data_IF_297803549946
#
_entry.id   IF_297803549946
#
_cell.length_a   1.000
_cell.length_b   1.000
_cell.length_c   1.000
_cell.angle_alpha   90.00
_cell.angle_beta   90.00
_cell.angle_gamma   90.00
#
_symmetry.space_group_name_H-M   'P 1'
#
loop_
_entity.id
_entity.type
_entity.pdbx_description
1 polymer ?
#
# COMPACT_ATOMS: atom_id res chain seq x y z
N UNK A 1 -8.38 -10.80 -20.08
CA UNK A 1 -6.88 -10.98 -19.69
C UNK A 1 -6.82 -9.97 -21.03
N UNK A 2 -6.59 -9.00 -21.41
CA UNK A 2 -6.26 -8.38 -23.45
C UNK A 2 -4.59 -9.15 -23.81
N UNK A 3 -4.20 -9.38 -24.82
CA UNK A 3 -2.98 -9.79 -25.61
C UNK A 3 -2.31 -8.62 -25.37
N UNK A 4 -0.82 -8.65 -25.43
CA UNK A 4 -0.09 -7.85 -25.56
C UNK A 4 0.36 -7.91 -27.02
N UNK A 5 0.86 -6.54 -27.47
CA UNK A 5 1.27 -6.53 -28.86
C UNK A 5 2.64 -6.35 -29.44
N UNK A 6 2.82 -7.83 -30.15
CA UNK A 6 4.29 -7.89 -30.37
C UNK A 6 5.39 -6.83 -31.00
N UNK A 7 4.53 -6.37 -31.86
CA UNK A 7 4.69 -5.16 -33.12
C UNK A 7 4.93 -3.75 -31.89
N UNK A 8 4.89 -3.69 -31.24
CA UNK A 8 5.00 -2.40 -30.55
C UNK A 8 5.98 -2.01 -30.19
N UNK A 9 6.81 -0.95 -29.96
CA UNK A 9 8.17 -0.67 -29.25
C UNK A 9 8.10 -0.16 -28.03
N UNK A 10 6.86 -0.42 -27.12
CA UNK A 10 6.78 -0.62 -26.47
C UNK A 10 7.20 -1.93 -25.72
N UNK A 11 8.11 -2.38 -24.74
CA UNK A 11 8.53 -3.87 -23.71
C UNK A 11 7.53 -4.57 -23.36
N UNK A 12 7.39 -6.70 -23.98
CA UNK A 12 6.21 -7.11 -23.81
C UNK A 12 6.07 -7.23 -22.56
N UNK A 13 6.64 -6.88 -20.99
CA UNK A 13 6.95 -7.10 -20.05
C UNK A 13 6.00 -5.42 -19.08
N UNK A 14 6.34 -4.85 -20.08
CA UNK A 14 5.67 -3.22 -19.76
C UNK A 14 4.45 -3.13 -19.88
N UNK A 15 4.09 -3.75 -21.39
CA UNK A 15 2.67 -3.77 -21.54
C UNK A 15 2.11 -4.66 -20.72
N UNK A 16 2.56 -5.99 -20.32
CA UNK A 16 1.90 -7.26 -19.39
C UNK A 16 1.24 -6.57 -17.86
N UNK A 17 2.38 -6.14 -17.93
CA UNK A 17 2.55 -4.88 -16.55
C UNK A 17 1.20 -4.06 -16.40
N UNK A 18 1.00 -3.34 -17.85
CA UNK A 18 -0.15 -2.21 -17.59
C UNK A 18 -1.43 -3.15 -17.88
N UNK A 19 -1.05 -4.03 -18.42
CA UNK A 19 -2.72 -4.57 -18.73
C UNK A 19 -3.16 -4.76 -17.14
N UNK A 20 -2.10 -5.98 -16.81
CA UNK A 20 -2.81 -6.00 -15.14
C UNK A 20 -2.90 -5.51 -14.16
N UNK A 21 -2.57 -4.36 -14.17
CA UNK A 21 -3.00 -3.00 -13.47
C UNK A 21 -4.37 -2.47 -13.44
N UNK A 22 -4.22 -2.16 -15.07
CA UNK A 22 -5.75 -1.86 -16.01
C UNK A 22 -7.25 -3.25 -14.89
N UNK A 23 -6.43 -4.34 -14.81
CA UNK A 23 -7.38 -5.64 -14.10
C UNK A 23 -7.53 -5.20 -12.89
N UNK A 24 -6.40 -4.78 -12.33
CA UNK A 24 -6.66 -4.32 -10.70
C UNK A 24 -7.44 -3.28 -10.68
N UNK A 25 -7.68 -2.27 -11.37
CA UNK A 25 -8.00 -0.90 -11.25
C UNK A 25 -9.57 -0.92 -11.82
N UNK A 26 -9.81 -1.55 -12.61
CA UNK A 26 -11.25 -2.15 -13.46
C UNK A 26 -12.04 -3.40 -12.22
N UNK A 27 -11.44 -3.55 -11.20
CA UNK A 27 -11.57 -4.82 -10.24
C UNK A 27 -12.73 -5.92 -10.94
N UNK A 28 -12.01 -6.10 -12.50
CA UNK A 28 -11.61 -7.54 -13.02
C UNK A 28 -10.79 -8.34 -12.15
N UNK A 29 -9.52 -8.25 -11.14
CA UNK A 29 -8.68 -8.64 -10.03
C UNK A 29 -9.06 -8.20 -9.25
N UNK A 30 -10.02 -8.29 -8.15
CA UNK A 30 -10.25 -8.56 -6.99
C UNK A 30 -9.11 -8.13 -6.18
N UNK A 31 -9.27 -7.48 -5.34
CA UNK A 31 -8.09 -7.63 -3.91
C UNK A 31 -8.40 -8.53 -3.51
N UNK A 32 -6.62 -10.03 -2.69
CA UNK A 32 -6.52 -11.36 -2.70
C UNK A 32 -7.07 -12.05 -3.34
N UNK A 33 -8.10 -11.85 -4.96
CA UNK A 33 -7.66 -12.80 -5.50
C UNK A 33 -6.69 -13.54 -6.17
N UNK A 34 -6.70 -14.40 -6.93
CA UNK A 34 -5.51 -14.77 -7.38
C UNK A 34 -4.88 -15.21 -8.54
N UNK A 35 -3.87 -14.41 -9.18
CA UNK A 35 -3.51 -14.30 -10.51
C UNK A 35 -3.47 -15.42 -11.46
N UNK A 36 -3.85 -15.86 -11.76
CA UNK A 36 -3.15 -16.83 -13.04
C UNK A 36 -1.78 -17.23 -12.79
N UNK A 37 -1.52 -18.11 -12.94
CA UNK A 37 -0.57 -18.98 -12.86
C UNK A 37 0.73 -18.38 -13.92
N UNK A 38 1.85 -18.11 -13.65
CA UNK A 38 2.82 -17.89 -14.96
C UNK A 38 2.86 -18.80 -15.92
N UNK A 39 2.68 -19.99 -15.81
CA UNK A 39 2.83 -20.75 -16.69
C UNK A 39 1.31 -20.39 -17.71
N UNK A 40 0.54 -20.07 -17.07
CA UNK A 40 -0.98 -19.97 -17.83
C UNK A 40 -0.54 -18.77 -18.40
N UNK A 41 0.13 -17.56 -17.84
CA UNK A 41 0.31 -16.14 -18.65
C UNK A 41 0.79 -16.66 -19.86
N UNK A 42 1.81 -17.10 -19.67
CA UNK A 42 3.07 -17.15 -20.71
C UNK A 42 2.22 -18.20 -22.04
N UNK A 43 1.24 -19.05 -21.89
CA UNK A 43 0.62 -19.60 -22.65
C UNK A 43 -0.48 -18.65 -23.31
N UNK A 44 -0.78 -17.88 -22.22
CA UNK A 44 -2.27 -16.79 -22.95
C UNK A 44 -1.50 -16.48 -23.86
N UNK A 45 -0.35 -15.46 -23.36
CA UNK A 45 0.55 -14.20 -24.09
C UNK A 45 1.27 -14.61 -24.92
N UNK A 46 1.79 -15.90 -25.41
CA UNK A 46 2.69 -16.77 -25.64
C UNK A 46 3.81 -15.63 -25.82
N UNK A 47 4.32 -15.47 -25.14
CA UNK A 47 5.69 -14.57 -24.21
C UNK A 47 6.53 -15.67 -23.39
N UNK A 48 7.89 -15.03 -23.13
CA UNK A 48 8.54 -16.14 -22.54
C UNK A 48 7.99 -15.81 -21.08
N UNK A 49 8.59 -16.90 -20.06
CA UNK A 49 8.73 -17.15 -19.13
C UNK A 49 9.11 -15.84 -17.85
N UNK A 50 10.42 -15.40 -18.62
CA UNK A 50 10.89 -14.52 -17.98
C UNK A 50 10.94 -13.43 -18.42
N UNK A 51 10.38 -12.55 -19.19
CA UNK A 51 8.78 -11.22 -19.71
C UNK A 51 7.92 -11.47 -18.69
N UNK A 52 7.02 -12.73 -18.35
CA UNK A 52 6.36 -12.49 -17.52
C UNK A 52 6.72 -12.76 -16.20
N UNK A 53 7.56 -13.27 -15.59
CA UNK A 53 8.31 -12.76 -14.35
C UNK A 53 8.76 -11.74 -14.13
N UNK A 54 9.39 -10.72 -15.37
CA UNK A 54 10.01 -9.33 -14.95
C UNK A 54 8.43 -8.33 -14.71
N UNK A 55 7.44 -8.60 -15.56
CA UNK A 55 6.38 -8.28 -15.60
C UNK A 55 5.98 -8.26 -13.76
N UNK A 56 5.64 -9.46 -13.41
CA UNK A 56 4.76 -9.58 -11.78
C UNK A 56 5.95 -9.09 -11.24
N UNK A 57 7.11 -9.18 -10.91
CA UNK A 57 8.58 -8.03 -9.80
C UNK A 57 7.98 -7.03 -10.24
N UNK A 58 7.88 -6.47 -11.09
CA UNK A 58 7.82 -5.10 -11.26
C UNK A 58 6.14 -4.43 -10.18
N UNK A 59 5.16 -5.70 -10.51
CA UNK A 59 4.03 -5.12 -10.10
C UNK A 59 3.79 -5.42 -8.37
N UNK A 60 5.00 -6.65 -8.17
CA UNK A 60 5.28 -6.70 -6.26
C UNK A 60 6.33 -5.65 -6.35
N UNK A 61 7.06 -5.12 -6.66
CA UNK A 61 7.84 -4.08 -6.38
C UNK A 61 7.10 -2.47 -6.10
N UNK A 62 5.73 -2.60 -6.55
CA UNK A 62 4.75 -1.61 -6.54
C UNK A 62 3.94 -2.00 -5.94
N UNK A 63 3.62 -2.87 -4.99
CA UNK A 63 3.21 -3.40 -3.86
C UNK A 63 1.69 -3.51 -4.62
N UNK A 64 1.06 -3.88 -5.80
CA UNK A 64 0.18 -4.62 -6.31
C UNK A 64 -0.11 -5.90 -6.31
N UNK A 65 0.82 -6.70 -6.28
CA UNK A 65 0.62 -8.12 -6.15
C UNK A 65 1.72 -8.38 -5.11
N UNK A 66 1.06 -9.54 -4.42
CA UNK A 66 1.91 -10.12 -3.26
C UNK A 66 2.16 -11.83 -3.74
N UNK A 67 3.32 -11.95 -3.76
CA UNK A 67 4.32 -13.39 -4.13
C UNK A 67 4.26 -14.65 -2.75
N UNK A 68 3.80 -15.26 -2.78
CA UNK A 68 3.71 -16.63 -1.98
C UNK A 68 4.16 -17.94 -2.75
N UNK A 69 5.81 -18.30 -2.08
CA UNK A 69 6.26 -19.02 -2.31
C UNK A 69 5.24 -20.43 -2.19
N UNK A 70 5.29 -21.47 -3.60
CA UNK A 70 4.32 -22.60 -3.37
C UNK A 70 2.96 -22.58 -3.31
N UNK A 71 2.40 -21.31 -3.24
CA UNK A 71 1.04 -20.76 -3.28
C UNK A 71 0.73 -19.82 -3.79
N UNK A 72 1.64 -19.22 -5.40
CA UNK A 72 1.19 -18.09 -6.05
C UNK A 72 1.39 -17.01 -5.73
N UNK A 73 0.77 -16.09 -6.83
CA UNK A 73 0.58 -14.62 -6.86
C UNK A 73 -1.04 -14.17 -6.67
N UNK A 74 -0.91 -13.64 -5.57
CA UNK A 74 -1.82 -12.83 -5.31
C UNK A 74 -2.35 -11.02 -5.50
N UNK A 75 -3.32 -10.48 -5.97
CA UNK A 75 -3.48 -9.10 -5.43
C UNK A 75 -3.34 -8.47 -4.46
N UNK A 76 -2.10 -7.68 -4.00
CA UNK A 76 -2.19 -6.87 -2.63
C UNK A 76 -3.57 -6.06 -2.29
N UNK A 77 -3.81 -6.66 -1.00
CA UNK A 77 -4.80 -5.96 -0.70
C UNK A 77 -4.22 -4.58 -0.53
N UNK A 78 -4.93 -3.25 -1.11
CA UNK A 78 -4.94 -1.74 -1.66
C UNK A 78 -4.56 -1.21 0.47
N UNK A 79 -3.41 -1.39 0.68
CA UNK A 79 -3.59 -0.47 2.34
C UNK A 79 -4.07 0.82 1.92
N UNK A 80 -5.37 1.42 2.09
CA UNK A 80 -5.77 2.47 2.01
C UNK A 80 -5.34 3.35 2.68
N UNK A 81 -4.25 3.99 1.55
CA UNK A 81 -3.50 5.34 2.44
C UNK A 81 -4.42 6.14 1.99
N UNK A 82 -4.68 6.42 3.59
CA UNK A 82 -5.33 7.69 4.10
C UNK A 82 -4.43 9.23 3.43
N UNK A 83 -5.03 9.64 2.18
CA UNK A 83 -4.63 10.39 1.76
C UNK A 83 -5.32 11.75 2.69
N UNK A 84 -4.42 11.90 3.68
CA UNK A 84 -4.52 12.97 4.57
C UNK A 84 -4.58 14.33 3.18
N UNK A 85 -5.64 14.55 2.47
CA UNK A 85 -5.76 15.95 1.58
C UNK A 85 -6.16 16.85 2.40
N UNK A 86 -6.62 17.08 3.34
CA UNK A 86 -7.21 17.97 4.59
C UNK A 86 -6.43 17.45 5.68
N UNK A 87 -6.68 18.66 6.26
CA UNK A 87 -6.29 18.39 7.84
C UNK A 87 -7.43 17.89 9.34
N UNK A 88 -7.88 17.13 8.77
CA UNK A 88 -9.34 16.90 9.14
C UNK A 88 -8.90 15.91 10.46
N UNK A 89 -9.64 16.32 11.74
CA UNK A 89 -9.18 15.73 13.28
C UNK A 89 -9.65 14.28 12.87
N UNK A 90 -9.08 13.52 13.68
CA UNK A 90 -9.09 12.13 13.77
C UNK A 90 -10.87 11.46 14.40
N UNK A 91 -11.38 12.14 15.08
CA UNK A 91 -12.86 12.25 15.66
C UNK A 91 -13.77 12.44 14.18
N UNK A 92 -13.48 13.09 12.97
CA UNK A 92 -14.03 14.03 12.38
C UNK A 92 -14.20 12.71 10.68
N UNK A 93 -13.05 12.13 10.92
CA UNK A 93 -12.38 11.36 9.81
C UNK A 93 -13.17 9.80 9.87
N UNK A 94 -13.13 9.66 11.56
CA UNK A 94 -14.40 8.35 11.85
C UNK A 94 -15.44 8.62 11.44
N UNK A 95 -15.90 9.62 12.30
CA UNK A 95 -17.39 9.85 11.95
C UNK A 95 -17.94 10.26 10.41
N UNK A 96 -17.56 10.59 9.25
CA UNK A 96 -17.81 10.44 8.86
C UNK A 96 -17.46 9.17 7.39
N UNK A 97 -16.89 7.99 8.14
CA UNK A 97 -17.11 6.98 8.09
C UNK A 97 -17.56 6.04 8.72
N UNK A 98 -19.04 6.90 9.64
CA UNK A 98 -20.00 6.27 10.20
C UNK A 98 -19.70 5.57 11.84
N UNK A 99 -18.35 5.36 12.46
CA UNK A 99 -17.86 5.07 13.63
C UNK A 99 -18.77 6.28 14.57
N UNK A 100 -18.85 5.84 15.50
CA UNK A 100 -18.93 6.60 16.71
C UNK A 100 -17.35 6.49 17.74
N UNK A 101 -17.12 7.91 17.72
CA UNK A 101 -15.78 8.09 18.42
C UNK A 101 -15.86 8.88 19.82
N UNK A 102 -15.59 8.07 20.98
CA UNK A 102 -15.73 8.40 22.27
C UNK A 102 -14.46 8.90 22.35
N UNK A 103 -14.15 10.07 22.91
CA UNK A 103 -12.58 10.58 23.67
C UNK A 103 -12.24 10.06 25.24
N UNK A 104 -11.89 9.77 25.85
CA UNK A 104 -11.69 9.93 27.27
C UNK A 104 -10.40 10.54 27.75
N UNK A 105 -9.86 11.49 28.28
CA UNK A 105 -9.19 12.48 28.87
C UNK A 105 -8.66 11.77 30.45
N UNK A 106 -7.34 10.28 29.93
CA UNK A 106 -7.08 10.13 31.25
C UNK A 106 -5.70 10.63 31.69
N UNK A 107 -4.82 11.76 31.40
CA UNK A 107 -3.64 12.56 31.51
C UNK A 107 -3.63 13.65 30.97
N UNK A 108 -4.00 14.88 31.33
CA UNK A 108 -3.09 16.46 31.07
C UNK A 108 -2.73 16.58 32.17
N UNK A 109 -1.01 16.79 31.88
CA UNK A 109 -0.12 17.65 32.81
C UNK A 109 1.06 18.42 32.08
N UNK A 110 1.42 19.48 32.85
CA UNK A 110 2.80 19.81 32.13
C UNK A 110 3.75 19.79 33.14
N UNK A 111 5.09 18.96 33.00
CA UNK A 111 5.79 18.92 33.59
C UNK A 111 7.39 18.88 32.72
N UNK A 112 8.10 18.58 33.51
CA UNK A 112 9.87 18.48 32.67
C UNK A 112 9.95 17.05 33.20
N UNK A 113 9.80 16.08 31.54
CA UNK A 113 10.35 14.81 31.47
C UNK A 113 11.62 14.54 31.57
N UNK A 114 11.86 13.41 31.11
CA UNK A 114 13.41 12.56 31.32
C UNK A 114 13.91 12.86 30.17
N UNK A 115 15.17 12.79 30.38
CA UNK A 115 16.38 13.00 29.06
C UNK A 115 16.22 12.40 27.91
N UNK A 116 15.74 10.97 27.88
CA UNK A 116 15.08 10.66 26.23
C UNK A 116 13.63 11.26 25.87
N UNK A 117 12.92 11.68 26.88
CA UNK A 117 11.45 12.49 26.00
C UNK A 117 11.82 13.72 25.36
N UNK A 118 12.73 14.79 25.97
CA UNK A 118 13.17 15.65 25.41
C UNK A 118 14.16 15.21 24.19
N UNK A 119 15.07 14.13 24.39
CA UNK A 119 16.20 14.57 22.54
C UNK A 119 14.93 13.58 21.80
N UNK A 120 14.13 12.98 22.01
CA UNK A 120 13.38 12.35 20.79
C UNK A 120 11.82 13.66 20.27
N UNK A 121 11.95 15.06 21.30
CA UNK A 121 11.17 16.05 20.99
C UNK A 121 11.79 17.51 20.13
N UNK A 122 13.54 16.94 20.51
CA UNK A 122 14.35 17.99 20.06
C UNK A 122 14.81 19.24 21.05
N UNK A 123 14.48 19.03 22.73
CA UNK A 123 14.22 19.73 23.55
C UNK A 123 15.60 20.69 23.89
N UNK A 124 16.45 21.43 23.23
CA UNK A 124 17.65 22.16 24.34
C UNK A 124 17.36 22.46 24.99
N UNK A 125 16.88 23.13 25.93
CA UNK A 125 16.52 23.64 27.19
C UNK A 125 16.25 22.29 28.39
N UNK A 126 16.92 22.40 29.36
CA UNK A 126 16.40 21.69 30.36
C UNK A 126 15.88 21.73 30.97
N UNK A 127 14.87 23.12 31.25
CA UNK A 127 14.00 23.29 32.08
C UNK A 127 12.65 23.60 30.85
N UNK A 128 12.60 23.18 29.69
CA UNK A 128 11.46 22.85 29.02
C UNK A 128 10.38 22.22 29.67
N UNK A 129 9.10 22.63 29.52
CA UNK A 129 7.95 22.13 29.73
C UNK A 129 7.29 22.05 28.74
N UNK A 130 6.45 20.54 29.02
CA UNK A 130 6.15 19.41 28.11
C UNK A 130 4.28 19.16 28.28
N UNK A 131 4.00 18.71 27.76
CA UNK A 131 2.18 18.56 28.14
C UNK A 131 2.17 17.23 27.32
N UNK A 132 2.10 16.39 28.50
CA UNK A 132 1.17 14.81 28.08
C UNK A 132 0.26 14.43 28.22
N UNK A 133 -0.39 14.44 27.38
CA UNK A 133 -1.71 13.99 26.70
C UNK A 133 -2.00 12.54 26.81
N UNK A 134 -2.60 12.13 27.81
CA UNK A 134 -3.32 10.45 27.41
C UNK A 134 -4.73 10.01 27.04
#
# INVERSE_FOLDING_TARGET
MKKVDKNSKVPLHIQLSSIIKEMIETEELKEGSFLMSERDICKHQEISRMTVNKAILSLVNEGLLNRHQGKGTFVAYKKKKHRYQKLEGFTEIMTKRGYQVENELLVFNLDTYSKNVREKLNLLNLDSLVYKIK
#
